data_IF_067262121247
#
_entry.id   IF_067262121247
#
_cell.length_a   1.000
_cell.length_b   1.000
_cell.length_c   1.000
_cell.angle_alpha   90.00
_cell.angle_beta   90.00
_cell.angle_gamma   90.00
#
_symmetry.space_group_name_H-M   'P 1'
#
loop_
_entity.id
_entity.type
_entity.pdbx_description
1 polymer ?
#
# COMPACT_ATOMS: atom_id res chain seq x y z
N UNK A 1 17.71 -12.68 4.39
CA UNK A 1 18.33 -12.35 3.24
C UNK A 1 17.44 -10.91 2.59
N UNK A 2 16.31 -10.89 2.23
CA UNK A 2 15.64 -9.92 1.81
C UNK A 2 16.19 -8.26 2.25
N UNK A 3 16.12 -8.37 3.38
CA UNK A 3 16.57 -7.14 4.64
C UNK A 3 17.86 -6.94 3.88
N UNK A 4 18.64 -7.96 4.23
CA UNK A 4 20.49 -7.23 3.62
C UNK A 4 20.36 -7.05 2.46
N UNK A 5 19.49 -7.52 1.83
CA UNK A 5 19.97 -7.21 0.15
C UNK A 5 19.61 -5.45 0.01
N UNK A 6 18.11 -5.31 0.50
CA UNK A 6 17.72 -3.85 0.59
C UNK A 6 18.94 -2.92 1.33
N UNK A 7 19.34 -3.05 2.30
CA UNK A 7 20.31 -2.39 2.65
C UNK A 7 21.44 -2.40 1.70
N UNK A 8 21.80 -3.15 0.67
CA UNK A 8 22.81 -2.75 -0.26
C UNK A 8 22.44 -2.48 -1.08
N UNK A 9 21.09 -2.50 -1.79
CA UNK A 9 20.70 -1.82 -2.46
C UNK A 9 20.49 -0.25 -2.44
N UNK A 10 19.99 0.32 -0.95
CA UNK A 10 20.02 1.01 -0.77
C UNK A 10 21.03 1.78 0.24
N UNK A 11 22.65 1.74 0.17
CA UNK A 11 23.57 1.69 0.88
C UNK A 11 24.07 3.37 0.52
N UNK A 12 23.94 3.87 -0.43
CA UNK A 12 23.96 5.17 -0.66
C UNK A 12 23.04 6.25 -0.02
N UNK A 13 22.09 5.63 0.92
CA UNK A 13 21.55 6.53 1.90
C UNK A 13 21.61 5.88 3.71
N UNK A 14 22.45 5.17 3.67
CA UNK A 14 22.61 4.61 4.96
C UNK A 14 21.60 4.63 5.83
N UNK A 15 20.56 3.70 4.99
CA UNK A 15 19.39 2.92 5.40
C UNK A 15 19.60 1.93 6.68
N UNK A 16 20.47 0.89 6.75
CA UNK A 16 21.43 0.84 7.93
C UNK A 16 21.63 1.38 8.92
N UNK A 17 21.94 2.41 8.62
CA UNK A 17 22.21 3.31 10.38
C UNK A 17 20.87 3.50 10.73
N UNK A 18 19.80 3.94 9.80
CA UNK A 18 18.85 4.37 10.60
C UNK A 18 17.52 3.51 10.90
N UNK A 19 17.49 1.75 10.51
CA UNK A 19 16.76 1.39 10.69
C UNK A 19 16.62 -0.04 12.24
N UNK A 20 15.06 0.17 12.34
CA UNK A 20 15.40 -0.68 13.88
C UNK A 20 14.04 -1.41 13.31
N UNK A 21 14.21 -2.52 13.74
CA UNK A 21 13.01 -4.02 13.91
C UNK A 21 12.51 -3.89 15.17
N UNK A 22 10.80 -4.17 15.54
CA UNK A 22 10.26 -4.84 16.73
C UNK A 22 11.18 -5.97 16.78
N UNK A 23 11.56 -6.12 18.06
CA UNK A 23 11.70 -7.56 18.88
C UNK A 23 10.64 -8.61 18.45
N UNK A 24 9.38 -8.32 18.59
CA UNK A 24 8.30 -8.85 18.58
C UNK A 24 7.60 -9.59 16.65
N UNK A 25 8.92 -8.70 16.16
CA UNK A 25 8.65 -8.87 14.36
C UNK A 25 8.42 -10.42 14.12
N UNK A 26 7.78 -11.23 13.45
CA UNK A 26 7.53 -13.26 13.26
C UNK A 26 8.67 -13.25 11.69
N UNK A 27 9.26 -14.00 12.27
CA UNK A 27 10.65 -13.85 10.71
C UNK A 27 9.85 -15.00 9.67
N UNK A 28 9.86 -14.73 8.33
CA UNK A 28 9.85 -15.65 7.15
C UNK A 28 11.01 -16.84 7.04
N UNK A 29 10.77 -17.73 7.04
CA UNK A 29 12.18 -18.67 6.53
C UNK A 29 11.85 -18.89 5.20
N UNK A 30 12.80 -20.03 4.56
CA UNK A 30 12.91 -20.85 3.29
C UNK A 30 11.50 -21.80 3.34
N UNK A 31 11.30 -22.50 4.55
CA UNK A 31 9.86 -23.46 4.31
C UNK A 31 8.67 -22.43 4.60
N UNK A 32 8.64 -21.08 4.43
CA UNK A 32 7.44 -20.47 4.95
C UNK A 32 7.35 -19.66 2.81
N UNK A 33 8.31 -20.04 2.11
CA UNK A 33 8.18 -19.43 0.68
C UNK A 33 8.26 -20.52 -0.12
N UNK A 34 8.62 -22.11 0.36
CA UNK A 34 8.33 -23.44 -0.41
C UNK A 34 6.66 -23.30 -0.10
N UNK A 35 6.65 -23.50 1.09
CA UNK A 35 5.04 -24.02 0.80
C UNK A 35 3.91 -22.71 0.50
N UNK A 36 4.18 -21.89 0.14
CA UNK A 36 4.02 -20.44 -0.21
C UNK A 36 3.43 -20.90 -1.89
N UNK A 37 5.07 -20.97 -2.73
CA UNK A 37 5.47 -21.58 -3.49
C UNK A 37 4.47 -22.80 -4.05
N UNK A 38 4.73 -23.82 -3.46
CA UNK A 38 4.69 -24.82 -3.76
C UNK A 38 2.71 -25.50 -3.60
N UNK A 39 2.17 -24.29 -3.10
CA UNK A 39 0.88 -24.68 -2.50
C UNK A 39 0.10 -24.62 -3.90
N UNK A 40 -0.69 -25.14 -4.60
CA UNK A 40 -1.62 -25.12 -5.81
C UNK A 40 -2.57 -24.42 -5.51
N UNK A 41 -2.90 -24.20 -4.41
CA UNK A 41 -4.23 -23.15 -3.88
C UNK A 41 -3.74 -21.82 -4.03
N UNK A 42 -2.46 -21.58 -2.89
CA UNK A 42 -1.65 -20.19 -3.04
C UNK A 42 -1.23 -19.81 -4.21
N UNK A 43 -0.06 -20.12 -4.57
CA UNK A 43 0.18 -20.27 -5.75
C UNK A 43 -0.92 -19.75 -6.86
N UNK A 44 -1.71 -21.00 -7.41
CA UNK A 44 -2.12 -20.89 -8.79
C UNK A 44 -3.78 -20.20 -8.59
N UNK A 45 -4.29 -20.94 -8.30
CA UNK A 45 -5.91 -20.12 -7.27
C UNK A 45 -6.08 -18.66 -6.82
N UNK A 46 -5.32 -18.66 -5.63
CA UNK A 46 -5.03 -17.35 -5.29
C UNK A 46 -4.08 -16.14 -5.99
N UNK A 47 -2.78 -16.70 -6.69
CA UNK A 47 -1.92 -15.92 -7.36
C UNK A 47 -0.68 -15.08 -5.90
N UNK A 48 -0.45 -15.67 -4.84
CA UNK A 48 0.23 -15.15 -4.10
C UNK A 48 1.39 -15.16 -4.42
N UNK A 49 2.40 -14.10 -3.82
CA UNK A 49 3.51 -13.65 -4.26
C UNK A 49 4.92 -14.57 -4.48
N UNK A 50 4.47 -15.96 -3.28
CA UNK A 50 5.52 -16.74 -2.93
C UNK A 50 6.48 -16.15 -1.83
N UNK A 51 6.17 -14.71 -1.29
CA UNK A 51 6.97 -14.56 -0.40
C UNK A 51 7.10 -15.48 0.75
N UNK A 52 6.10 -16.29 1.17
CA UNK A 52 6.02 -16.97 2.43
C UNK A 52 5.08 -15.99 3.34
N UNK A 53 4.49 -14.88 2.96
CA UNK A 53 3.79 -14.11 3.95
C UNK A 53 2.61 -15.07 4.59
N UNK A 54 1.74 -15.96 3.80
CA UNK A 54 0.53 -16.47 3.76
C UNK A 54 0.91 -18.08 5.02
N UNK A 55 1.99 -18.20 5.13
CA UNK A 55 2.63 -19.69 5.31
C UNK A 55 2.70 -18.90 6.95
N UNK A 56 3.74 -17.90 7.07
CA UNK A 56 4.14 -17.32 8.06
C UNK A 56 2.88 -16.72 9.12
N UNK A 57 2.07 -15.87 8.45
CA UNK A 57 1.36 -15.32 9.16
C UNK A 57 0.23 -16.53 9.79
N UNK A 58 0.07 -17.57 9.01
CA UNK A 58 -0.65 -18.74 9.71
C UNK A 58 0.11 -19.30 11.34
N UNK A 59 1.36 -19.90 10.61
CA UNK A 59 2.14 -20.00 11.56
C UNK A 59 2.11 -18.76 13.25
N UNK A 60 2.40 -17.88 12.73
CA UNK A 60 2.02 -16.60 13.92
C UNK A 60 0.40 -16.66 14.42
N UNK A 61 -0.10 -17.16 14.27
CA UNK A 61 -1.72 -17.68 14.25
C UNK A 61 -1.27 -18.82 15.12
N UNK A 62 -1.28 -19.87 14.39
CA UNK A 62 -0.34 -21.24 15.52
C UNK A 62 0.50 -20.88 16.43
N UNK A 63 1.06 -20.12 17.00
CA UNK A 63 2.00 -19.76 18.03
C UNK A 63 3.13 -20.39 17.92
N UNK A 64 3.64 -20.61 16.84
CA UNK A 64 4.76 -21.82 16.57
C UNK A 64 5.52 -21.13 15.27
N UNK A 65 5.65 -19.78 14.99
CA UNK A 65 6.57 -18.57 14.50
C UNK A 65 7.94 -18.18 15.24
N UNK A 66 8.85 -18.44 15.05
CA UNK A 66 9.91 -17.56 15.62
C UNK A 66 9.99 -16.18 15.19
N UNK A 67 10.30 -15.23 16.18
CA UNK A 67 10.05 -13.59 16.47
C UNK A 67 11.26 -13.46 15.99
N UNK A 68 12.16 -12.01 16.00
CA UNK A 68 13.20 -11.35 15.69
C UNK A 68 14.52 -11.47 16.06
N UNK A 69 13.22 -11.42 17.51
CA UNK A 69 14.39 -11.27 18.85
C UNK A 69 15.58 -12.72 19.00
N UNK A 70 14.91 -13.68 18.34
CA UNK A 70 15.30 -15.23 18.01
C UNK A 70 16.06 -15.34 17.12
N UNK A 71 16.89 -14.38 16.83
CA UNK A 71 17.62 -14.29 15.77
C UNK A 71 19.15 -12.86 15.75
N UNK A 72 20.48 -13.63 16.31
CA UNK A 72 21.43 -13.42 16.80
C UNK A 72 21.90 -12.09 15.70
N UNK A 73 21.98 -12.41 14.56
CA UNK A 73 22.19 -11.62 13.26
C UNK A 73 21.10 -10.35 13.20
N UNK A 74 20.20 -10.21 14.16
CA UNK A 74 19.05 -8.95 14.06
C UNK A 74 19.55 -8.29 15.47
N UNK A 75 20.43 -8.59 16.19
CA UNK A 75 20.64 -7.85 17.35
C UNK A 75 20.93 -6.40 17.42
N UNK A 76 21.72 -6.22 16.30
CA UNK A 76 22.11 -4.84 16.18
C UNK A 76 20.78 -3.80 15.98
N UNK A 77 19.81 -4.29 14.82
CA UNK A 77 19.15 -3.31 14.79
C UNK A 77 17.63 -4.06 15.76
N UNK A 78 17.74 -4.37 16.88
CA UNK A 78 16.49 -4.55 17.52
C UNK A 78 15.95 -3.55 18.69
N UNK A 79 14.61 -3.60 18.26
CA UNK A 79 14.24 -2.06 19.30
C UNK A 79 12.60 -2.52 19.86
N UNK A 80 12.00 -1.79 20.66
CA UNK A 80 10.57 -1.99 20.79
C UNK A 80 9.96 -0.72 20.04
N UNK A 81 9.53 -1.14 18.76
CA UNK A 81 8.79 0.03 17.71
C UNK A 81 7.70 0.96 18.06
N UNK A 82 7.07 -0.15 19.07
CA UNK A 82 5.83 0.88 19.76
C UNK A 82 6.31 1.37 20.92
N UNK A 83 7.42 1.23 21.72
CA UNK A 83 7.69 2.65 22.62
C UNK A 83 8.44 3.66 21.86
N UNK A 84 9.33 3.48 20.60
CA UNK A 84 9.91 4.63 20.19
C UNK A 84 8.65 5.45 19.54
N UNK A 85 7.76 4.66 19.00
CA UNK A 85 6.81 5.49 17.57
C UNK A 85 5.49 6.12 19.28
N UNK A 86 5.81 5.82 20.18
CA UNK A 86 4.74 6.47 21.09
C UNK A 86 5.24 7.58 22.35
N UNK A 87 6.61 7.43 22.32
CA UNK A 87 7.40 8.75 22.76
C UNK A 87 7.73 9.30 21.98
N UNK A 88 8.25 9.59 20.83
CA UNK A 88 8.28 10.66 19.10
C UNK A 88 6.23 10.82 19.39
N UNK A 89 5.54 10.63 19.26
CA UNK A 89 3.80 11.38 19.54
C UNK A 89 3.57 11.91 20.55
N UNK A 90 4.14 11.30 21.99
CA UNK A 90 4.23 12.41 23.30
C UNK A 90 4.80 13.39 23.61
N UNK A 91 6.27 13.21 22.54
CA UNK A 91 7.18 14.92 22.02
C UNK A 91 6.71 15.50 21.35
N UNK A 92 5.49 15.39 20.44
CA UNK A 92 5.05 15.90 19.30
C UNK A 92 5.68 16.00 18.31
N UNK A 93 6.51 14.63 17.87
CA UNK A 93 7.31 14.31 16.75
C UNK A 93 5.87 14.02 15.45
N UNK A 94 6.47 14.40 14.52
CA UNK A 94 5.77 13.81 13.48
C UNK A 94 5.89 12.33 13.12
N UNK A 95 5.28 11.21 12.95
CA UNK A 95 5.32 9.98 13.07
C UNK A 95 4.41 9.27 11.27
N UNK A 96 4.85 9.39 10.52
CA UNK A 96 4.08 8.54 9.64
C UNK A 96 4.66 6.88 9.23
N UNK A 97 3.38 6.54 9.17
CA UNK A 97 3.10 4.95 8.59
C UNK A 97 2.63 4.51 7.88
N UNK A 98 3.72 3.64 7.12
CA UNK A 98 3.10 3.52 6.00
C UNK A 98 2.51 2.06 5.78
N UNK A 99 1.37 1.50 5.08
CA UNK A 99 0.86 0.77 5.22
C UNK A 99 0.93 -0.02 4.32
N UNK A 100 0.73 -1.74 3.95
CA UNK A 100 0.35 -2.59 2.92
C UNK A 100 -0.89 -4.09 3.15
N UNK A 101 -1.58 -4.14 2.09
CA UNK A 101 -1.30 -3.45 0.55
C UNK A 101 -3.08 -2.86 0.98
N UNK A 102 -3.05 -2.70 -0.55
CA UNK A 102 -4.09 -1.64 -0.45
C UNK A 102 -5.84 -2.28 -0.25
N UNK A 103 -6.59 -1.41 0.25
CA UNK A 103 -8.24 -2.09 0.90
C UNK A 103 -8.78 -3.12 0.03
N UNK A 104 -8.95 -3.59 -1.27
CA UNK A 104 -9.33 -4.68 -1.78
C UNK A 104 -8.81 -5.82 -1.46
N UNK A 105 -7.46 -5.93 -0.84
CA UNK A 105 -6.93 -7.31 -0.47
C UNK A 105 -6.53 -7.57 0.83
N UNK A 106 -7.81 -6.59 2.00
CA UNK A 106 -8.28 -6.96 2.97
C UNK A 106 -8.69 -8.28 3.03
N UNK A 107 -8.19 -8.85 3.84
CA UNK A 107 -8.39 -10.47 5.03
C UNK A 107 -10.35 -10.38 5.23
N UNK A 108 -10.82 -9.25 5.56
CA UNK A 108 -11.96 -9.15 6.24
C UNK A 108 -12.65 -8.48 5.13
N UNK A 109 -12.48 -7.58 4.40
CA UNK A 109 -13.31 -6.53 3.74
C UNK A 109 -13.02 -6.72 2.27
N UNK A 110 -11.79 -7.47 1.78
CA UNK A 110 -11.84 -7.72 0.66
C UNK A 110 -12.27 -8.37 -0.55
N UNK A 111 -11.97 -9.05 -1.45
CA UNK A 111 -12.64 -10.02 -1.93
C UNK A 111 -11.66 -11.01 -1.97
N UNK A 112 -11.97 -11.48 -0.94
CA UNK A 112 -11.88 -13.04 -0.24
C UNK A 112 -12.97 -14.29 -0.88
N UNK A 113 -11.81 -15.24 -1.58
CA UNK A 113 -10.21 -15.47 -1.30
C UNK A 113 -8.96 -14.64 -1.59
N UNK A 114 -9.47 -13.81 -2.87
CA UNK A 114 -8.06 -13.72 -3.54
C UNK A 114 -8.21 -12.19 -2.31
N UNK A 115 -7.18 -12.37 -1.45
CA UNK A 115 -6.93 -11.40 -0.57
C UNK A 115 -5.58 -11.67 0.19
N UNK A 116 -5.12 -10.78 0.73
CA UNK A 116 -3.84 -11.23 1.52
C UNK A 116 -4.02 -11.80 2.80
N UNK A 117 -2.77 -12.23 3.35
CA UNK A 117 -3.02 -13.17 4.75
C UNK A 117 -3.75 -12.09 6.02
N UNK A 118 -3.89 -11.04 6.08
CA UNK A 118 -4.42 -10.11 6.68
C UNK A 118 -5.08 -9.05 6.17
N UNK A 119 -5.59 -8.33 7.57
CA UNK A 119 -6.24 -6.95 7.05
C UNK A 119 -5.39 -5.68 6.41
N UNK A 120 -5.57 -5.03 5.69
CA UNK A 120 -5.17 -4.07 4.84
C UNK A 120 -5.54 -2.37 5.43
N UNK A 121 -6.63 -2.39 6.53
CA UNK A 121 -6.90 -1.04 6.96
C UNK A 121 -5.79 -0.27 7.69
N UNK A 122 -6.46 1.14 7.87
CA UNK A 122 -5.70 2.18 8.94
C UNK A 122 -5.46 1.62 9.89
N UNK A 123 -6.47 1.36 10.64
CA UNK A 123 -6.79 0.63 12.01
C UNK A 123 -5.61 -0.62 12.17
N UNK A 124 -5.77 -1.61 11.16
CA UNK A 124 -4.55 -2.51 11.01
C UNK A 124 -3.11 -1.98 11.51
N UNK A 125 -2.69 -0.97 10.39
CA UNK A 125 -1.31 -0.25 10.12
C UNK A 125 -1.07 0.45 11.49
N UNK A 126 -2.54 1.12 11.84
CA UNK A 126 -1.81 1.56 13.07
C UNK A 126 -1.91 0.24 14.85
N UNK A 127 -2.49 -0.20 14.99
CA UNK A 127 -1.92 -1.70 15.86
C UNK A 127 -0.59 -2.25 15.39
N UNK A 128 0.03 -2.50 13.92
CA UNK A 128 1.40 -3.15 13.77
C UNK A 128 2.58 -2.38 14.83
N UNK A 129 2.18 -1.19 14.68
CA UNK A 129 3.07 -0.28 14.72
C UNK A 129 3.19 0.05 16.49
N UNK A 130 1.86 -0.12 17.31
CA UNK A 130 1.47 -0.07 18.60
C UNK A 130 0.66 1.53 18.72
N UNK A 131 0.25 1.60 17.74
CA UNK A 131 -0.41 3.06 18.25
C UNK A 131 -1.59 2.85 18.24
N UNK A 132 -2.44 3.44 19.17
CA UNK A 132 -3.31 3.60 20.02
C UNK A 132 -4.51 4.08 18.81
N UNK A 133 -5.52 3.86 19.14
CA UNK A 133 -6.69 4.54 16.93
C UNK A 133 -6.74 5.76 17.51
N UNK A 134 -6.71 6.58 19.15
CA UNK A 134 -7.13 7.83 19.72
C UNK A 134 -5.60 8.64 19.34
N UNK A 135 -4.70 8.24 18.90
CA UNK A 135 -3.53 9.21 18.54
C UNK A 135 -3.27 9.08 16.84
N UNK A 136 -3.95 8.46 16.19
CA UNK A 136 -4.19 9.14 14.48
C UNK A 136 -4.89 9.62 14.33
N UNK A 137 -4.40 11.01 14.09
CA UNK A 137 -4.63 12.35 13.40
C UNK A 137 -5.22 11.94 12.31
N UNK A 138 -4.44 12.17 11.15
CA UNK A 138 -4.71 11.54 9.77
C UNK A 138 -4.72 10.11 9.07
N UNK A 139 -5.40 10.11 7.88
CA UNK A 139 -5.60 8.96 7.16
C UNK A 139 -5.41 8.91 5.83
N UNK A 140 -5.03 9.31 5.26
CA UNK A 140 -4.33 9.14 3.61
C UNK A 140 -4.68 7.86 3.13
N UNK A 141 -5.75 7.74 2.12
CA UNK A 141 -6.28 6.49 1.03
C UNK A 141 -5.32 7.18 -0.09
N UNK A 142 -4.56 6.10 -0.47
CA UNK A 142 -3.77 6.25 -1.92
C UNK A 142 -4.65 5.61 -2.94
N UNK A 143 -4.91 6.33 -3.71
CA UNK A 143 -5.89 6.30 -4.92
C UNK A 143 -4.76 6.04 -6.68
N UNK A 144 -5.15 4.93 -7.30
CA UNK A 144 -4.76 5.44 -8.59
C UNK A 144 -5.91 5.96 -9.71
N UNK A 145 -5.81 6.60 -10.45
CA UNK A 145 -6.53 7.17 -11.10
C UNK A 145 -7.18 6.09 -12.44
N UNK A 146 -6.87 5.00 -12.39
CA UNK A 146 -7.58 3.64 -12.91
C UNK A 146 -7.30 2.26 -12.09
N UNK A 147 -7.67 1.55 -11.67
CA UNK A 147 -7.56 0.40 -11.09
C UNK A 147 -6.78 -0.62 -11.62
N UNK A 148 -5.69 -1.20 -10.98
CA UNK A 148 -5.38 -2.36 -11.57
C UNK A 148 -5.40 -3.75 -10.63
N UNK A 149 -4.91 -4.75 -11.21
CA UNK A 149 -5.14 -6.14 -10.28
C UNK A 149 -4.52 -6.93 -10.40
N UNK A 150 -3.36 -7.90 -9.71
CA UNK A 150 -2.85 -8.99 -9.62
C UNK A 150 -3.29 -10.22 -9.66
N UNK A 151 -3.21 -11.34 -10.26
CA UNK A 151 -3.82 -12.46 -10.10
C UNK A 151 -5.53 -12.77 -10.36
N UNK A 152 -5.37 -13.49 -9.82
CA UNK A 152 -7.66 -13.83 -10.33
C UNK A 152 -8.26 -13.13 -9.39
N UNK A 153 -9.58 -13.51 -9.50
CA UNK A 153 -10.65 -12.86 -9.11
C UNK A 153 -11.51 -11.68 -9.25
N UNK A 154 -12.73 -10.86 -8.44
CA UNK A 154 -13.36 -10.29 -9.13
C UNK A 154 -13.11 -8.86 -9.75
N UNK A 155 -13.14 -8.09 -11.28
CA UNK A 155 -12.68 -6.43 -11.15
C UNK A 155 -14.13 -6.21 -11.90
N UNK A 156 -15.36 -5.56 -11.58
CA UNK A 156 -16.66 -5.13 -11.78
C UNK A 156 -15.73 -4.20 -13.25
N UNK A 157 -14.15 -3.36 -12.81
CA UNK A 157 -14.58 -1.99 -13.66
C UNK A 157 -13.24 -2.58 -14.79
N UNK A 158 -13.60 -3.57 -14.69
CA UNK A 158 -11.90 -4.54 -16.28
C UNK A 158 -12.29 -3.60 -17.71
N UNK A 159 -11.00 -3.25 -17.55
CA UNK A 159 -11.14 -2.78 -19.16
C UNK A 159 -10.42 -4.30 -20.05
N UNK A 160 -10.98 -4.16 -21.09
CA UNK A 160 -10.33 -5.06 -22.62
C UNK A 160 -8.92 -5.27 -22.42
N UNK A 161 -7.68 -6.02 -22.62
CA UNK A 161 -6.29 -5.88 -22.53
C UNK A 161 -6.23 -4.75 -23.70
N UNK A 162 -6.53 -5.48 -24.88
CA UNK A 162 -6.32 -4.19 -26.32
C UNK A 162 -6.95 -2.71 -25.92
N UNK A 163 -7.90 -2.77 -25.23
CA UNK A 163 -8.25 -0.96 -24.65
C UNK A 163 -6.75 -0.82 -23.58
N UNK A 164 -6.52 -1.48 -22.69
CA UNK A 164 -5.45 -1.07 -21.68
C UNK A 164 -4.25 -0.87 -22.28
N UNK A 165 -3.81 -1.11 -23.58
CA UNK A 165 -2.47 -1.37 -24.47
C UNK A 165 -2.62 -0.23 -24.53
N UNK A 166 -3.77 0.46 -26.05
CA UNK A 166 -3.88 1.23 -26.46
C UNK A 166 -4.12 2.55 -26.35
N UNK A 167 -4.82 2.06 -24.28
CA UNK A 167 -4.04 3.88 -23.59
C UNK A 167 -2.78 3.60 -23.17
N UNK A 168 -2.12 3.19 -23.08
CA UNK A 168 -0.87 2.71 -22.26
C UNK A 168 -0.75 2.40 -20.92
N UNK A 169 -2.13 2.22 -20.09
CA UNK A 169 -2.13 1.78 -19.09
C UNK A 169 -1.70 0.09 -18.66
N UNK A 170 -0.76 -0.22 -19.30
CA UNK A 170 -0.22 -1.68 -19.21
C UNK A 170 0.74 -1.65 -17.75
N UNK A 171 0.15 -2.32 -17.00
CA UNK A 171 1.69 -2.16 -15.90
C UNK A 171 2.16 -3.80 -15.81
N UNK A 172 3.18 -4.14 -15.09
CA UNK A 172 3.69 -5.52 -14.61
C UNK A 172 3.97 -5.10 -13.30
N UNK A 173 3.90 -6.69 -12.43
CA UNK A 173 3.82 -6.68 -11.02
C UNK A 173 5.47 -6.90 -10.78
N UNK A 174 6.09 -5.91 -9.72
CA UNK A 174 7.78 -5.82 -9.61
C UNK A 174 8.42 -7.37 -9.27
N UNK A 175 7.78 -7.78 -8.18
CA UNK A 175 8.32 -9.51 -7.65
C UNK A 175 7.68 -10.09 -8.34
N UNK A 176 6.53 -10.20 -9.17
CA UNK A 176 6.16 -11.58 -9.74
C UNK A 176 6.63 -11.40 -11.19
N UNK A 177 6.84 -10.03 -11.61
CA UNK A 177 7.04 -10.08 -13.52
C UNK A 177 5.42 -9.82 -14.11
N UNK A 178 4.68 -10.68 -13.16
CA UNK A 178 3.04 -10.79 -14.18
C UNK A 178 2.10 -9.52 -14.00
N UNK A 179 1.65 -9.74 -15.72
CA UNK A 179 1.10 -8.86 -15.87
C UNK A 179 0.10 -8.37 -15.17
N UNK A 180 -0.83 -6.92 -15.18
CA UNK A 180 -1.73 -6.40 -14.02
C UNK A 180 -2.72 -6.52 -15.18
N UNK A 181 -4.18 -6.78 -15.10
CA UNK A 181 -5.32 -6.56 -15.16
C UNK A 181 -5.91 -5.38 -14.37
N UNK A 182 -6.03 -4.17 -15.86
CA UNK A 182 -6.71 -2.91 -15.92
C UNK A 182 -8.14 -2.61 -15.92
N UNK A 183 -8.42 -1.68 -15.45
CA UNK A 183 -10.13 -1.44 -15.12
C UNK A 183 -9.99 -0.09 -15.04
N UNK A 184 -11.06 0.99 -14.96
CA UNK A 184 -11.58 2.02 -14.73
C UNK A 184 -11.42 2.32 -13.20
N UNK A 185 -11.90 3.46 -12.63
CA UNK A 185 -11.74 3.97 -11.36
C UNK A 185 -13.21 3.24 -11.02
N UNK A 186 -13.15 2.64 -9.68
CA UNK A 186 -14.01 2.04 -9.07
C UNK A 186 -14.82 3.54 -7.90
N UNK A 187 -15.80 4.02 -8.27
CA UNK A 187 -15.95 4.81 -7.36
C UNK A 187 -16.90 3.66 -5.74
N UNK A 188 -17.43 3.09 -5.94
CA UNK A 188 -18.03 2.12 -5.05
C UNK A 188 -17.09 1.18 -4.04
N UNK A 189 -16.10 0.90 -4.57
CA UNK A 189 -14.88 0.60 -3.67
C UNK A 189 -14.01 2.01 -3.16
N UNK A 190 -14.23 3.15 -3.92
CA UNK A 190 -13.39 4.08 -3.06
C UNK A 190 -14.27 4.55 -2.09
N UNK A 191 -15.56 4.98 -1.97
CA UNK A 191 -16.38 4.83 -1.31
C UNK A 191 -16.17 4.38 0.32
N UNK A 192 -16.02 2.77 -0.06
CA UNK A 192 -16.12 1.84 0.92
C UNK A 192 -15.09 1.85 1.62
N UNK A 193 -13.67 2.27 0.57
CA UNK A 193 -12.23 2.28 1.18
C UNK A 193 -12.28 3.16 1.76
N UNK A 194 -12.81 4.87 2.10
CA UNK A 194 -12.70 5.81 2.38
C UNK A 194 -12.97 5.38 3.84
N UNK A 195 -14.70 5.02 3.84
CA UNK A 195 -15.23 5.15 4.90
C UNK A 195 -14.69 4.43 5.81
N UNK A 196 -14.13 2.98 5.36
CA UNK A 196 -13.95 1.91 6.53
C UNK A 196 -12.42 2.39 7.31
N UNK A 197 -11.66 2.89 6.06
CA UNK A 197 -10.47 3.41 6.69
C UNK A 197 -10.23 4.51 7.62
N UNK A 198 -11.62 5.58 7.49
CA UNK A 198 -11.79 6.86 7.81
C UNK A 198 -10.68 7.84 7.31
N UNK A 199 -10.75 7.94 6.33
CA UNK A 199 -9.75 8.27 5.36
C UNK A 199 -10.31 10.57 5.80
N UNK A 200 -9.09 10.87 6.19
CA UNK A 200 -9.29 12.26 6.42
C UNK A 200 -9.00 13.02 4.92
N UNK A 201 -8.57 12.49 3.97
CA UNK A 201 -8.05 12.97 2.69
C UNK A 201 -7.46 11.76 1.67
N UNK A 202 -7.17 11.56 0.69
CA UNK A 202 -6.96 11.29 -0.43
C UNK A 202 -5.75 11.82 -1.10
N UNK A 203 -4.92 10.89 -1.27
CA UNK A 203 -3.59 11.16 -2.91
C UNK A 203 -3.92 10.49 -4.00
N UNK A 204 -4.21 10.91 -4.69
CA UNK A 204 -4.69 10.63 -5.79
C UNK A 204 -3.12 10.62 -7.32
N UNK A 205 -3.06 9.33 -7.80
CA UNK A 205 -1.80 9.00 -8.33
C UNK A 205 -2.37 8.52 -10.01
N UNK A 206 -0.79 8.96 -10.43
CA UNK A 206 -0.78 8.25 -12.41
C UNK A 206 -2.50 8.93 -13.10
N UNK A 207 -2.30 10.48 -12.82
CA UNK A 207 -3.43 11.06 -12.97
C UNK A 207 -2.97 11.22 -15.02
N UNK A 208 -1.55 11.55 -15.19
CA UNK A 208 -1.49 12.02 -16.34
C UNK A 208 -1.57 10.66 -17.51
N UNK A 209 -1.84 9.20 -16.25
CA UNK A 209 -1.42 8.21 -17.50
C UNK A 209 -2.97 8.14 -18.01
N UNK A 210 -4.00 8.69 -17.21
CA UNK A 210 -5.54 9.11 -17.96
C UNK A 210 -6.02 10.51 -18.65
N UNK A 211 -5.56 11.70 -18.19
CA UNK A 211 -5.11 12.62 -18.64
C UNK A 211 -3.85 13.24 -18.78
N UNK A 212 -2.76 12.85 -20.40
CA UNK A 212 -1.77 13.43 -20.53
C UNK A 212 -1.38 14.48 -20.39
N UNK A 213 -2.34 15.70 -20.81
CA UNK A 213 -2.45 17.05 -20.59
C UNK A 213 -1.87 17.43 -19.42
N UNK A 214 -2.04 16.63 -17.79
CA UNK A 214 -1.30 17.16 -16.72
C UNK A 214 -0.83 16.93 -16.43
N UNK A 215 0.30 15.83 -17.26
CA UNK A 215 1.81 15.39 -17.59
C UNK A 215 2.78 16.41 -16.84
N UNK A 216 3.55 16.43 -15.38
CA UNK A 216 4.40 16.89 -14.87
C UNK A 216 3.87 18.59 -14.47
N UNK A 217 2.33 18.58 -14.37
CA UNK A 217 1.89 19.76 -13.69
C UNK A 217 2.02 19.96 -12.07
N UNK A 218 2.44 21.19 -12.02
CA UNK A 218 2.35 21.47 -10.28
C UNK A 218 1.52 22.68 -9.67
N UNK A 219 0.48 23.21 -10.88
CA UNK A 219 0.15 23.90 -10.21
C UNK A 219 -1.58 23.15 -10.53
N UNK A 220 -2.73 23.63 -9.43
CA UNK A 220 -4.13 22.85 -9.88
C UNK A 220 -5.01 23.65 -11.16
N UNK A 221 -4.38 24.91 -11.18
CA UNK A 221 -5.15 25.72 -11.90
C UNK A 221 -4.43 25.42 -13.49
N UNK A 222 -3.62 24.83 -13.73
CA UNK A 222 -3.12 24.26 -14.60
C UNK A 222 -3.49 22.89 -15.22
N UNK A 223 -4.19 22.18 -14.53
CA UNK A 223 -5.32 21.32 -14.85
C UNK A 223 -6.35 21.51 -15.40
N UNK A 224 -6.83 20.65 -16.68
CA UNK A 224 -8.18 20.78 -17.76
C UNK A 224 -9.44 20.66 -16.84
N UNK A 225 -9.86 21.46 -17.54
CA UNK A 225 -11.54 21.14 -16.68
C UNK A 225 -12.33 19.79 -16.55
N UNK A 226 -11.54 18.46 -17.39
CA UNK A 226 -12.12 17.22 -17.54
C UNK A 226 -11.32 16.67 -16.18
N UNK A 227 -10.51 16.99 -16.64
CA UNK A 227 -8.92 16.46 -14.68
C UNK A 227 -9.65 17.07 -13.45
N UNK A 228 -10.00 18.23 -13.67
CA UNK A 228 -10.83 18.91 -12.29
C UNK A 228 -12.35 18.46 -11.94
N UNK A 229 -12.98 18.18 -13.12
CA UNK A 229 -14.29 17.43 -13.07
C UNK A 229 -14.28 16.07 -12.36
N UNK A 230 -12.73 15.04 -12.57
CA UNK A 230 -12.67 13.72 -12.45
C UNK A 230 -12.24 14.11 -10.88
N UNK A 231 -11.64 14.71 -10.48
CA UNK A 231 -11.06 14.83 -9.01
C UNK A 231 -12.75 15.74 -8.28
N UNK A 232 -13.23 16.22 -8.65
CA UNK A 232 -14.49 16.42 -7.86
C UNK A 232 -15.58 15.70 -7.54
N UNK A 233 -15.77 14.69 -8.76
CA UNK A 233 -16.47 13.77 -8.88
C UNK A 233 -15.70 12.74 -7.55
N UNK A 234 -14.81 12.09 -7.58
CA UNK A 234 -14.26 11.62 -6.56
C UNK A 234 -14.53 12.11 -4.72
N UNK A 235 -14.03 13.67 -4.91
CA UNK A 235 -14.54 14.35 -3.55
C UNK A 235 -16.03 13.77 -3.11
N UNK A 236 -16.82 14.66 -4.03
CA UNK A 236 -18.46 14.73 -3.82
C UNK A 236 -19.01 13.16 -3.78
N UNK A 237 -18.35 12.14 -4.37
CA UNK A 237 -19.11 10.65 -3.82
C UNK A 237 -17.85 10.11 -2.76
N UNK A 238 -17.11 10.66 -2.26
CA UNK A 238 -16.02 9.72 -1.10
C UNK A 238 -16.75 10.60 0.28
N UNK A 239 -17.17 11.78 -0.15
CA UNK A 239 -16.96 13.37 0.81
C UNK A 239 -15.36 13.29 1.39
N UNK A 240 -14.75 13.10 1.09
CA UNK A 240 -13.13 13.48 1.18
C UNK A 240 -12.16 13.78 0.22
N UNK A 241 -11.70 14.71 0.74
CA UNK A 241 -10.91 15.67 -0.65
C UNK A 241 -9.78 15.28 -0.55
N UNK A 242 -9.45 15.34 -2.20
CA UNK A 242 -8.25 14.85 -2.88
C UNK A 242 -6.97 16.28 -2.50
N UNK A 243 -5.58 16.15 -1.66
CA UNK A 243 -5.34 16.83 -1.33
C UNK A 243 -3.66 16.68 -1.97
N UNK A 244 -3.64 15.53 -2.70
CA UNK A 244 -1.83 15.32 -2.90
C UNK A 244 -2.77 14.51 -4.43
N UNK A 245 -2.19 15.72 -5.16
CA UNK A 245 -2.29 14.94 -6.60
C UNK A 245 -1.03 14.52 -7.66
N UNK A 246 -1.06 13.14 -8.23
CA UNK A 246 0.62 13.01 -8.75
C UNK A 246 0.58 13.39 -9.76
N UNK A 247 1.07 14.27 -10.98
CA UNK A 247 0.87 14.13 -12.32
C UNK A 247 2.04 13.27 -13.42
N UNK A 248 3.24 12.66 -12.88
CA UNK A 248 4.05 12.11 -12.75
C UNK A 248 4.86 11.25 -11.72
N UNK A 249 5.72 10.58 -12.42
CA UNK A 249 6.79 9.55 -11.71
C UNK A 249 8.05 10.14 -10.99
N UNK A 250 8.77 11.55 -10.78
CA UNK A 250 9.02 12.25 -10.06
C UNK A 250 8.22 12.53 -8.84
N UNK A 251 9.58 12.95 -7.94
CA UNK A 251 9.00 13.67 -6.69
C UNK A 251 8.19 14.88 -6.83
N UNK A 252 8.74 15.52 -8.14
CA UNK A 252 8.43 16.96 -8.27
C UNK A 252 6.64 17.03 -8.91
N UNK A 253 6.26 16.03 -9.60
CA UNK A 253 5.36 15.63 -10.24
C UNK A 253 4.50 15.71 -9.54
N UNK A 254 3.76 16.52 -8.55
CA UNK A 254 2.92 16.49 -7.55
C UNK A 254 2.60 18.02 -6.94
N UNK A 255 0.90 18.02 -7.27
CA UNK A 255 0.38 19.09 -6.68
C UNK A 255 -0.15 19.03 -5.08
N UNK A 256 0.59 19.33 -4.03
CA UNK A 256 -0.16 19.54 -2.82
C UNK A 256 -1.15 20.72 -2.04
N UNK A 257 -1.97 20.39 -2.30
CA UNK A 257 -3.18 21.15 -1.84
C UNK A 257 -3.36 21.16 -0.22
N UNK A 258 -2.83 20.54 0.35
CA UNK A 258 -3.23 20.01 2.32
C UNK A 258 -2.77 21.45 2.75
N UNK A 259 -2.55 22.65 2.33
CA UNK A 259 -2.42 23.53 3.11
C UNK A 259 -3.67 24.58 2.82
N UNK A 260 -3.97 24.29 1.34
CA UNK A 260 -5.37 24.76 1.32
C UNK A 260 -6.40 24.39 1.39
N UNK A 261 -6.52 22.82 2.15
CA UNK A 261 -7.85 22.17 2.33
C UNK A 261 -7.69 21.64 3.69
N UNK A 262 -6.47 21.47 4.60
CA UNK A 262 -6.59 21.11 5.94
C UNK A 262 -6.56 22.43 6.63
#
# INVERSE_FOLDING_TARGET
DVLYKEFDDLAKYNVKERMSIDSRCAIITEDHMDRDKSSEHLAKKIGSTGSGCGPANSDRVMRTINLARDYPELEEYITDVSLEVNEAINDGEEVFIEGSQGFALSLYYGTYPFVTSKDTTASTFAADVGVGPTKVDEVIDVFKAYISRVGEGPFPTEMTQEEAESRGLEEYGVVTGRRRRIGYFDMELAKESCRINGATQIALTCVDRLYPDCARTQDYNDLSAETKAFINDIESETNVPVTIISTGPDLKDTIDLRKELL
#
